data_IF_887581937299
#
_entry.id   IF_887581937299
#
_cell.length_a   1.000
_cell.length_b   1.000
_cell.length_c   1.000
_cell.angle_alpha   90.00
_cell.angle_beta   90.00
_cell.angle_gamma   90.00
#
_symmetry.space_group_name_H-M   'P 1'
#
loop_
_entity.id
_entity.type
_entity.pdbx_description
1 polymer ?
#
# COMPACT_ATOMS: atom_id res chain seq x y z
N UNK A 1 -13.15 8.04 13.78
CA UNK A 1 -14.04 6.57 13.11
C UNK A 1 -12.33 5.82 13.19
N UNK A 2 -12.72 4.48 13.49
CA UNK A 2 -11.73 3.35 13.60
C UNK A 2 -11.32 3.07 11.84
N UNK A 3 -10.51 2.94 11.27
CA UNK A 3 -9.88 2.58 9.94
C UNK A 3 -8.91 1.15 10.18
N UNK A 4 -9.09 0.21 9.15
CA UNK A 4 -8.66 -0.94 9.47
C UNK A 4 -7.55 -1.07 7.76
N UNK A 5 -6.60 -1.51 7.53
CA UNK A 5 -5.52 -1.78 6.87
C UNK A 5 -5.16 -3.14 6.31
N UNK A 6 -6.43 -3.10 5.33
CA UNK A 6 -5.82 -5.08 5.04
C UNK A 6 -4.93 -4.75 3.84
N UNK A 7 -4.31 -5.35 3.85
CA UNK A 7 -2.78 -5.67 2.88
C UNK A 7 -3.72 -6.88 2.43
N UNK A 8 -4.11 -6.25 0.80
CA UNK A 8 -4.44 -7.61 -0.47
C UNK A 8 -3.30 -7.73 -1.49
N UNK A 9 -2.81 -8.79 -1.97
CA UNK A 9 -1.72 -9.40 -3.09
C UNK A 9 -2.98 -10.24 -3.77
N UNK A 10 -1.82 -10.37 -4.66
CA UNK A 10 -2.85 -11.24 -6.18
C UNK A 10 -3.54 -12.84 -5.64
N UNK A 11 -3.02 -12.95 -4.67
CA UNK A 11 -3.81 -14.48 -4.38
C UNK A 11 -4.06 -14.52 -2.71
N UNK A 12 -3.73 -13.36 -2.31
CA UNK A 12 -3.87 -13.55 -0.49
C UNK A 12 -4.50 -12.11 0.20
N UNK A 13 -5.46 -12.17 1.29
CA UNK A 13 -5.76 -11.03 1.77
C UNK A 13 -5.29 -11.12 3.32
N UNK A 14 -4.75 -10.27 4.18
CA UNK A 14 -4.37 -10.31 5.50
C UNK A 14 -5.53 -9.05 5.96
N UNK A 15 -6.15 -9.36 6.41
CA UNK A 15 -7.16 -8.56 7.01
C UNK A 15 -6.50 -7.91 8.60
N UNK A 16 -6.29 -6.55 8.19
CA UNK A 16 -6.18 -6.10 9.98
C UNK A 16 -7.20 -6.00 11.11
N UNK A 17 -6.73 -6.89 12.05
CA UNK A 17 -7.94 -6.78 12.66
C UNK A 17 -7.72 -6.04 13.88
N UNK A 18 -6.46 -5.66 14.60
CA UNK A 18 -6.33 -4.24 15.44
C UNK A 18 -7.40 -3.20 14.85
N UNK A 19 -7.08 -2.34 13.54
CA UNK A 19 -7.42 -1.09 13.01
C UNK A 19 -7.18 -0.12 14.01
N UNK A 20 -7.23 1.49 13.52
CA UNK A 20 -6.19 2.28 14.48
C UNK A 20 -7.48 3.50 14.37
N UNK A 21 -7.61 3.68 15.59
CA UNK A 21 -8.54 5.57 15.81
C UNK A 21 -8.28 6.14 14.83
N UNK A 22 -8.76 7.29 13.99
CA UNK A 22 -8.34 8.52 13.21
C UNK A 22 -9.34 9.29 13.59
N UNK A 23 -8.73 10.55 13.20
CA UNK A 23 -10.25 11.64 13.26
C UNK A 23 -10.40 11.53 11.85
N UNK A 24 -9.90 11.31 10.99
CA UNK A 24 -10.44 11.50 9.53
C UNK A 24 -9.23 10.82 8.61
N UNK A 25 -10.33 10.89 7.13
CA UNK A 25 -9.42 10.03 5.98
C UNK A 25 -7.66 10.26 6.09
N UNK A 26 -7.55 11.57 5.79
CA UNK A 26 -6.35 11.97 5.94
C UNK A 26 -5.49 11.72 6.47
N UNK A 27 -5.81 11.06 7.75
CA UNK A 27 -4.94 11.04 8.93
C UNK A 27 -4.74 9.39 9.16
N UNK A 28 -5.34 8.62 8.74
CA UNK A 28 -5.68 7.02 7.80
C UNK A 28 -4.98 7.41 6.63
N UNK A 29 -5.21 7.87 5.68
CA UNK A 29 -4.42 7.85 4.25
C UNK A 29 -2.46 8.04 5.17
N UNK A 30 -2.31 9.12 5.77
CA UNK A 30 -0.87 9.53 6.51
C UNK A 30 -0.36 8.18 6.99
N UNK A 31 -1.31 7.71 8.18
CA UNK A 31 -0.44 6.66 8.90
C UNK A 31 -0.28 4.66 7.76
N UNK A 32 -0.86 5.03 7.17
CA UNK A 32 -1.39 4.09 5.78
C UNK A 32 0.03 4.12 4.60
N UNK A 33 0.08 5.34 4.13
CA UNK A 33 1.93 5.74 3.99
C UNK A 33 3.08 5.26 4.81
N UNK A 34 2.34 5.90 5.69
CA UNK A 34 3.46 5.47 6.99
C UNK A 34 4.05 4.11 7.10
N UNK A 35 3.08 3.28 7.23
CA UNK A 35 3.20 1.78 7.30
C UNK A 35 3.92 1.12 6.18
N UNK A 36 3.65 1.66 4.89
CA UNK A 36 4.21 0.84 3.86
C UNK A 36 5.53 1.28 3.92
N UNK A 37 5.81 2.89 4.09
CA UNK A 37 7.12 3.34 4.44
C UNK A 37 8.34 2.59 4.95
N UNK A 38 7.57 2.10 6.41
CA UNK A 38 8.13 1.27 6.98
C UNK A 38 8.48 0.07 6.59
N UNK A 39 7.38 -0.85 5.87
CA UNK A 39 7.47 -2.16 5.52
C UNK A 39 8.52 -2.28 4.21
N UNK A 40 8.78 -0.84 3.67
CA UNK A 40 9.72 -1.06 2.47
C UNK A 40 11.28 -0.75 2.89
N UNK A 41 11.14 -0.43 4.14
CA UNK A 41 12.82 0.12 4.84
C UNK A 41 13.23 -1.07 5.79
N UNK A 42 12.65 -1.99 5.93
CA UNK A 42 12.65 -2.67 6.84
C UNK A 42 13.55 -4.45 5.83
N UNK A 43 13.02 -4.28 4.50
CA UNK A 43 12.96 -5.41 3.49
C UNK A 43 14.12 -4.78 2.31
N UNK A 44 15.31 -5.11 2.49
CA UNK A 44 16.06 -4.86 1.08
C UNK A 44 15.09 -5.34 -0.19
N UNK A 45 14.52 -6.45 -0.46
CA UNK A 45 13.81 -6.54 -1.59
C UNK A 45 12.21 -6.52 -1.37
N UNK A 46 12.10 -5.36 -1.00
CA UNK A 46 10.44 -5.12 -0.50
C UNK A 46 10.20 -4.73 -2.00
N UNK A 47 10.99 -3.92 -3.21
CA UNK A 47 10.30 -3.71 -4.21
C UNK A 47 9.57 -5.23 -5.35
N UNK A 48 10.40 -6.58 -4.80
CA UNK A 48 10.05 -7.73 -5.32
C UNK A 48 8.80 -8.54 -4.66
N UNK A 49 9.00 -8.46 -3.09
CA UNK A 49 7.72 -9.27 -2.47
C UNK A 49 6.85 -8.48 -2.22
N UNK A 50 6.81 -7.31 -2.37
CA UNK A 50 5.42 -6.54 -1.93
C UNK A 50 4.52 -6.35 -3.68
N UNK A 51 5.51 -6.73 -4.87
CA UNK A 51 4.54 -6.30 -5.99
C UNK A 51 3.34 -7.02 -6.05
N UNK A 52 2.44 -6.24 -6.46
CA UNK A 52 1.42 -6.62 -6.63
C UNK A 52 0.32 -6.76 -5.26
N UNK A 53 1.47 -5.70 -3.88
CA UNK A 53 0.49 -6.07 -3.26
C UNK A 53 0.08 -4.35 -2.88
N UNK A 54 -1.38 -4.45 -1.98
CA UNK A 54 -1.96 -3.04 -2.10
C UNK A 54 -2.61 -2.85 -0.52
N UNK A 55 -2.40 -2.01 0.15
CA UNK A 55 -2.76 -1.44 1.15
C UNK A 55 -4.27 -1.37 1.02
N UNK A 56 -5.73 -1.65 1.63
CA UNK A 56 -6.81 -1.18 1.57
C UNK A 56 -7.12 -0.57 2.60
N UNK A 57 -7.78 0.70 3.13
CA UNK A 57 -7.74 1.13 4.17
C UNK A 57 -9.35 0.88 4.08
N UNK A 58 -10.02 0.09 5.19
CA UNK A 58 -11.52 -0.31 5.12
C UNK A 58 -12.17 0.84 6.32
N UNK A 59 -13.28 0.58 6.17
CA UNK A 59 -14.23 1.15 7.02
C UNK A 59 -14.64 -0.19 8.14
N UNK A 60 -15.59 0.28 9.39
CA UNK A 60 -15.72 -0.76 10.08
C UNK A 60 -16.80 -1.91 9.75
N UNK A 61 -17.29 -1.51 8.74
CA UNK A 61 -18.75 -2.02 7.58
C UNK A 61 -17.72 -2.92 6.77
N UNK A 62 -16.41 -3.14 6.89
CA UNK A 62 -15.49 -3.62 5.33
C UNK A 62 -15.60 -3.18 4.16
N UNK A 63 -16.13 -1.59 3.98
CA UNK A 63 -15.95 -0.91 2.98
C UNK A 63 -14.61 -0.22 2.81
N UNK A 64 -14.16 -0.47 1.66
CA UNK A 64 -12.87 -0.23 0.88
C UNK A 64 -12.78 1.54 0.54
N UNK A 65 -12.21 2.09 1.17
CA UNK A 65 -12.60 3.87 1.29
C UNK A 65 -11.18 4.50 0.34
N UNK A 66 -10.02 3.78 0.94
CA UNK A 66 -9.08 3.87 -0.14
C UNK A 66 -7.87 2.67 -0.62
N UNK A 67 -7.56 2.48 -1.81
CA UNK A 67 -6.93 1.53 -2.27
C UNK A 67 -5.52 2.14 -2.45
N UNK A 68 -4.14 1.94 -1.90
CA UNK A 68 -3.29 2.16 -2.29
C UNK A 68 -2.02 1.19 -2.42
N UNK A 69 -0.84 0.94 -3.55
CA UNK A 69 -0.20 -0.01 -4.07
C UNK A 69 0.75 -0.05 -3.21
N UNK A 70 1.77 -0.93 -2.91
CA UNK A 70 3.11 -1.37 -1.99
C UNK A 70 4.23 -0.93 -2.56
N UNK A 71 4.01 -0.95 -4.11
CA UNK A 71 5.10 -0.83 -4.97
C UNK A 71 4.78 0.44 -6.29
N UNK A 72 5.11 1.76 -5.64
CA UNK A 72 4.76 2.70 -7.03
C UNK A 72 5.72 2.50 -8.52
N UNK A 73 4.75 1.78 -9.32
CA UNK A 73 5.54 1.48 -9.99
C UNK A 73 5.99 2.48 -11.30
N UNK A 74 6.37 3.78 -10.34
CA UNK A 74 6.87 4.68 -11.40
C UNK A 74 8.71 4.64 -11.05
N UNK A 75 8.97 3.72 -11.03
CA UNK A 75 10.98 3.50 -10.73
C UNK A 75 10.91 2.11 -11.49
N UNK A 76 10.39 2.17 -12.87
CA UNK A 76 11.01 2.07 -13.77
C UNK A 76 12.05 3.31 -14.93
N UNK A 77 13.17 3.17 -14.99
CA UNK A 77 13.91 3.84 -15.82
C UNK A 77 12.95 3.94 -16.92
N UNK A 78 12.48 5.41 -17.53
CA UNK A 78 11.27 6.21 -18.70
C UNK A 78 12.35 4.68 -19.78
N UNK A 79 11.48 4.08 -21.08
CA UNK A 79 12.36 3.37 -21.53
C UNK A 79 13.66 3.71 -22.35
N UNK A 80 14.89 3.23 -22.07
CA UNK A 80 15.90 4.12 -23.04
C UNK A 80 15.02 4.40 -24.46
N UNK A 81 14.68 5.67 -25.01
CA UNK A 81 14.40 5.71 -26.35
C UNK A 81 16.43 5.72 -27.31
N UNK A 82 16.74 4.36 -27.34
CA UNK A 82 17.41 4.15 -28.17
C UNK A 82 17.31 4.58 -29.15
N UNK A 83 17.84 5.63 -29.97
CA UNK A 83 17.55 6.09 -31.35
C UNK A 83 18.34 4.68 -32.16
N UNK A 84 17.54 4.51 -32.67
CA UNK A 84 17.72 3.32 -34.01
C UNK A 84 18.25 4.63 -35.24
N UNK A 85 19.36 4.54 -35.11
CA UNK A 85 20.58 4.78 -36.28
C UNK A 85 20.70 6.55 -35.71
#
# INVERSE_FOLDING_TARGET
MRCYFDLVGAFETLRDGSGIEVSDLEVARAAAWKAIQELREGDDEADQNWSGWALNIVDPSRNVLVSMSLIDNSDGPPPLSYPIQ
#
